data_IF_684333190778
#
_entry.id   IF_684333190778
#
_cell.length_a   1.000
_cell.length_b   1.000
_cell.length_c   1.000
_cell.angle_alpha   90.00
_cell.angle_beta   90.00
_cell.angle_gamma   90.00
#
_symmetry.space_group_name_H-M   'P 1'
#
loop_
_entity.id
_entity.type
_entity.pdbx_description
1 polymer ?
#
# COMPACT_ATOMS: atom_id res chain seq x y z
N UNK A 1 -27.18 2.98 2.57
CA UNK A 1 -27.27 3.08 2.50
C UNK A 1 -25.99 2.77 2.36
N UNK A 2 -26.06 2.64 2.56
CA UNK A 2 -25.28 2.13 2.36
C UNK A 2 -24.59 2.03 1.97
N UNK A 3 -24.76 1.33 1.42
CA UNK A 3 -23.96 1.11 1.43
C UNK A 3 -23.28 0.59 1.21
N UNK A 4 -23.37 0.79 0.53
CA UNK A 4 -22.52 0.81 0.20
C UNK A 4 -21.60 0.06 -0.02
N UNK A 5 -21.07 -0.64 -0.06
CA UNK A 5 -20.11 -0.68 -0.23
C UNK A 5 -20.00 -1.43 -0.99
N UNK A 6 -19.74 -1.38 -1.01
CA UNK A 6 -20.15 -1.96 -2.12
C UNK A 6 -19.31 -3.22 -1.81
N UNK A 7 -19.83 -3.98 -1.75
CA UNK A 7 -19.45 -5.11 -2.08
C UNK A 7 -18.29 -5.62 -2.90
N UNK A 8 -19.29 -5.37 -3.85
CA UNK A 8 -18.36 -5.88 -5.19
C UNK A 8 -16.84 -5.95 -5.34
N UNK A 9 -16.55 -5.33 -3.71
CA UNK A 9 -15.28 -5.66 -3.76
C UNK A 9 -14.90 -6.80 -3.17
N UNK A 10 -15.84 -7.30 -2.97
CA UNK A 10 -15.27 -8.85 -1.97
C UNK A 10 -15.16 -9.85 -2.97
N UNK A 11 -15.24 -9.97 -4.81
CA UNK A 11 -14.89 -11.36 -5.36
C UNK A 11 -14.12 -10.97 -5.50
N UNK A 12 -12.82 -10.33 -5.58
CA UNK A 12 -11.46 -10.47 -5.77
C UNK A 12 -10.42 -10.02 -4.71
N UNK A 13 -10.32 -10.82 -3.93
CA UNK A 13 -9.69 -10.59 -2.69
C UNK A 13 -8.24 -10.17 -3.27
N UNK A 14 -7.40 -11.03 -4.17
CA UNK A 14 -6.30 -10.21 -4.43
C UNK A 14 -6.41 -8.56 -4.95
N UNK A 15 -7.25 -8.49 -5.81
CA UNK A 15 -7.27 -7.13 -6.29
C UNK A 15 -7.53 -6.57 -5.33
N UNK A 16 -8.07 -6.74 -4.30
CA UNK A 16 -8.86 -5.60 -3.53
C UNK A 16 -7.56 -5.52 -2.52
N UNK A 17 -6.44 -6.40 -2.04
CA UNK A 17 -5.57 -6.12 -1.47
C UNK A 17 -4.65 -5.05 -2.05
N UNK A 18 -4.44 -5.59 -3.06
CA UNK A 18 -3.33 -4.70 -4.31
C UNK A 18 -3.89 -3.29 -4.24
N UNK A 19 -5.11 -2.94 -4.38
CA UNK A 19 -5.27 -1.61 -3.69
C UNK A 19 -5.73 -1.05 -2.55
N UNK A 20 -5.88 -1.74 -1.86
CA UNK A 20 -5.53 -1.10 -0.71
C UNK A 20 -3.63 -0.97 -0.40
N UNK A 21 -2.87 -2.01 -1.24
CA UNK A 21 -1.65 -1.73 -0.87
C UNK A 21 -0.90 -0.82 -1.84
N UNK A 22 -1.74 -0.17 -2.77
CA UNK A 22 -1.46 0.86 -3.69
C UNK A 22 -2.06 1.73 -3.26
N UNK A 23 -3.19 2.30 -2.80
CA UNK A 23 -3.41 3.39 -1.71
C UNK A 23 -2.51 3.82 -0.66
N UNK A 24 -2.20 2.72 0.19
CA UNK A 24 -1.36 3.40 1.22
C UNK A 24 -0.31 3.58 0.73
N UNK A 25 0.65 3.18 -0.32
CA UNK A 25 1.80 3.48 -0.50
C UNK A 25 1.35 4.67 -1.46
N UNK A 26 -0.08 5.65 -1.95
CA UNK A 26 -0.07 6.93 -2.60
C UNK A 26 -0.17 7.52 -1.08
N UNK A 27 -0.32 7.36 0.06
CA UNK A 27 -1.00 8.53 1.15
C UNK A 27 0.53 8.16 1.84
N UNK A 28 1.59 7.40 1.86
CA UNK A 28 2.82 7.74 2.33
C UNK A 28 3.50 8.52 1.82
N UNK A 29 3.77 8.33 0.23
CA UNK A 29 4.34 9.43 -0.67
C UNK A 29 3.78 10.93 -0.21
N UNK A 30 2.59 10.97 -0.46
CA UNK A 30 2.33 12.22 0.26
C UNK A 30 2.58 13.03 1.22
N UNK A 31 1.98 11.97 2.10
CA UNK A 31 2.62 12.36 3.43
C UNK A 31 4.41 12.81 3.99
N UNK A 32 5.14 12.37 2.85
CA UNK A 32 6.28 11.95 3.10
C UNK A 32 6.72 14.26 1.92
N UNK A 33 5.75 13.75 1.17
CA UNK A 33 5.84 15.38 0.29
C UNK A 33 5.61 16.54 1.26
N UNK A 34 4.42 16.41 2.23
CA UNK A 34 4.37 17.26 3.22
C UNK A 34 5.11 17.83 4.10
N UNK A 35 6.02 16.50 4.89
CA UNK A 35 6.36 16.43 6.02
C UNK A 35 7.93 17.39 5.34
N UNK A 36 8.34 17.20 3.89
CA UNK A 36 9.69 17.92 3.50
C UNK A 36 9.44 19.43 4.01
N UNK A 37 8.31 20.04 3.69
CA UNK A 37 7.84 21.26 3.77
C UNK A 37 8.09 21.76 5.79
N UNK A 38 8.57 20.94 6.46
CA UNK A 38 8.67 21.31 7.69
C UNK A 38 10.53 20.25 7.74
N UNK A 39 11.18 21.56 9.20
CA UNK A 39 12.46 20.75 9.77
C UNK A 39 11.89 20.24 10.53
N UNK A 40 13.25 19.14 10.67
CA UNK A 40 13.66 18.12 11.70
C UNK A 40 12.74 17.47 11.25
N UNK A 41 12.00 16.68 10.40
CA UNK A 41 11.50 15.63 10.19
C UNK A 41 11.82 14.84 9.40
N UNK A 42 13.26 14.65 9.50
CA UNK A 42 14.09 13.57 8.66
C UNK A 42 13.89 12.15 8.89
N UNK A 43 13.73 11.97 10.45
CA UNK A 43 13.53 10.18 11.09
C UNK A 43 12.68 10.22 10.91
N UNK A 44 11.50 11.28 10.93
CA UNK A 44 9.83 10.82 10.36
C UNK A 44 9.79 10.09 9.08
N UNK A 45 10.20 10.94 7.99
CA UNK A 45 10.49 10.20 6.46
C UNK A 45 11.28 9.27 6.32
N UNK A 46 12.07 9.01 7.28
CA UNK A 46 12.87 7.83 6.73
C UNK A 46 11.93 6.35 7.01
N UNK A 47 11.16 6.65 8.68
CA UNK A 47 10.47 5.63 8.91
C UNK A 47 9.76 5.43 7.52
N UNK A 48 8.61 6.27 7.24
CA UNK A 48 7.87 6.22 6.53
C UNK A 48 8.49 5.65 5.20
N UNK A 49 9.60 5.85 4.81
CA UNK A 49 9.94 5.37 3.67
C UNK A 49 10.28 3.48 4.08
N UNK A 50 10.62 3.14 4.80
CA UNK A 50 10.98 2.42 5.48
C UNK A 50 9.40 1.64 5.23
N UNK A 51 8.37 2.13 5.77
CA UNK A 51 6.87 1.59 5.56
C UNK A 51 6.92 1.18 4.38
N UNK A 52 6.81 2.02 3.09
CA UNK A 52 6.59 1.87 2.27
C UNK A 52 7.27 1.38 1.15
N UNK A 53 8.48 1.07 1.32
CA UNK A 53 9.59 -0.39 1.10
C UNK A 53 8.97 -1.41 1.60
N UNK A 54 8.17 -1.85 2.56
CA UNK A 54 7.88 -3.11 2.93
C UNK A 54 6.38 -3.86 2.71
N UNK A 55 5.66 -1.87 1.86
CA UNK A 55 4.27 -2.47 1.17
C UNK A 55 4.74 -2.71 0.12
N UNK A 56 5.77 -2.32 -0.50
CA UNK A 56 6.12 -2.34 -1.65
C UNK A 56 6.72 -4.08 -1.64
N UNK A 57 7.46 -4.29 -1.19
CA UNK A 57 7.39 -6.25 -0.80
C UNK A 57 5.99 -6.73 -0.85
N UNK A 58 5.54 -6.62 -0.13
CA UNK A 58 4.23 -7.26 0.31
C UNK A 58 3.08 -7.40 -1.11
N UNK A 59 3.35 -6.31 -1.66
CA UNK A 59 2.47 -6.64 -3.17
C UNK A 59 3.23 -6.95 -3.86
N UNK A 60 4.63 -6.96 -4.33
CA UNK A 60 5.69 -7.84 -5.32
C UNK A 60 5.16 -9.14 -4.63
N UNK A 61 4.90 -9.68 -3.25
CA UNK A 61 4.79 -10.88 -3.18
C UNK A 61 3.48 -11.77 -3.42
N UNK A 62 2.15 -10.98 -3.02
CA UNK A 62 0.89 -10.86 -2.92
C UNK A 62 0.86 -11.28 -4.54
N UNK A 63 1.56 -10.01 -5.51
CA UNK A 63 1.22 -10.14 -6.94
C UNK A 63 2.13 -11.74 -7.47
N UNK A 64 3.05 -11.89 -7.09
CA UNK A 64 3.65 -13.34 -7.61
C UNK A 64 3.10 -14.55 -7.16
N UNK A 65 2.11 -14.47 -5.80
CA UNK A 65 1.31 -15.42 -5.67
C UNK A 65 0.21 -15.36 -6.31
N UNK A 66 -0.24 -14.34 -6.30
CA UNK A 66 -1.24 -14.96 -7.15
C UNK A 66 -1.00 -15.16 -8.77
N UNK A 67 -0.13 -14.54 -9.31
CA UNK A 67 -0.01 -15.30 -10.49
C UNK A 67 0.91 -16.33 -11.10
N UNK A 68 0.71 -17.49 -9.57
CA UNK A 68 1.00 -18.58 -9.60
C UNK A 68 2.56 -19.12 -9.25
N UNK A 69 3.54 -17.93 -9.57
CA UNK A 69 4.94 -17.74 -9.30
C UNK A 69 5.51 -18.33 -8.12
N UNK A 70 4.85 -18.22 -6.98
CA UNK A 70 5.41 -19.04 -5.99
C UNK A 70 4.86 -20.25 -5.26
N UNK A 71 4.02 -20.76 -7.06
CA UNK A 71 3.45 -22.26 -6.00
C UNK A 71 4.40 -23.00 -6.19
N UNK A 72 5.45 -22.94 -7.00
CA UNK A 72 6.48 -24.32 -7.22
C UNK A 72 7.14 -24.50 -6.03
#
# INVERSE_FOLDING_TARGET
>A
MGKSSPPFMAYEPGTSECRVLIDCKAQIELMLLNLAKLDNTDHIRQQLVAVHNQLEGLHDLRRAQRQGLMAV
#
